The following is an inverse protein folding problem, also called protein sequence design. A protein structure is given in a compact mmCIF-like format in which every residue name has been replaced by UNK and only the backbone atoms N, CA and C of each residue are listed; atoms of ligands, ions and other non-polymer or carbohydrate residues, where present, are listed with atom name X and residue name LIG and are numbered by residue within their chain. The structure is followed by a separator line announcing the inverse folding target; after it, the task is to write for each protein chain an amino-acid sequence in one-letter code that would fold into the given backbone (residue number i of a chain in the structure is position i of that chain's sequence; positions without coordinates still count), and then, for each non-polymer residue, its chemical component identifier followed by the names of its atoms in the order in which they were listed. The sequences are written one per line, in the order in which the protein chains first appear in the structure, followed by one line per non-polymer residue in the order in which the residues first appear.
data_IF_947135137283
#
_entry.id   IF_947135137283
#
_cell.length_a   1.000
_cell.length_b   1.000
_cell.length_c   1.000
_cell.angle_alpha   90.00
_cell.angle_beta   90.00
_cell.angle_gamma   90.00
#
_symmetry.space_group_name_H-M   'P 1'
#
loop_
_entity.id
_entity.type
_entity.pdbx_description
1 polymer ?
#
# COMPACT_ATOMS: atom_id res chain seq x y z
N UNK A 1 24.51 1.84 9.53
CA UNK A 1 23.28 2.12 9.02
C UNK A 1 22.32 1.11 8.83
N UNK A 2 21.19 0.73 9.14
CA UNK A 2 19.96 -0.26 9.55
C UNK A 2 19.61 -0.67 8.21
N UNK A 3 19.96 -1.57 7.72
CA UNK A 3 19.41 -2.32 6.40
C UNK A 3 18.13 -2.79 6.21
N UNK A 4 17.70 -3.24 7.42
CA UNK A 4 16.32 -4.03 7.71
C UNK A 4 15.42 -3.14 6.72
N UNK A 5 15.43 -1.43 7.70
CA UNK A 5 14.21 -0.70 7.55
C UNK A 5 14.14 -0.41 5.81
N UNK A 6 15.08 -0.44 5.07
CA UNK A 6 15.34 -0.09 3.61
C UNK A 6 14.61 -1.42 3.10
N UNK A 7 14.68 -2.29 3.21
CA UNK A 7 14.45 -3.98 2.45
C UNK A 7 12.82 -3.83 2.79
N UNK A 8 12.27 -3.23 4.36
CA UNK A 8 11.02 -3.83 4.12
C UNK A 8 10.28 -2.99 4.04
N UNK A 9 10.80 -1.71 4.14
CA UNK A 9 9.71 -0.13 3.03
C UNK A 9 10.13 -0.74 1.96
N UNK A 10 10.86 -1.32 1.10
CA UNK A 10 10.91 -1.83 -0.15
C UNK A 10 9.65 -2.90 -0.89
N UNK A 11 9.54 -3.64 0.10
CA UNK A 11 8.32 -4.63 0.63
C UNK A 11 6.94 -4.16 0.69
N UNK A 12 6.64 -3.29 1.52
CA UNK A 12 5.70 -2.69 1.81
C UNK A 12 5.15 -1.63 0.95
N UNK A 13 6.11 -0.69 -0.13
CA UNK A 13 5.78 -0.04 -0.62
C UNK A 13 5.43 -0.91 -1.68
N UNK A 14 6.50 -1.73 -2.26
CA UNK A 14 5.49 -2.30 -3.76
C UNK A 14 4.14 -3.05 -3.53
N UNK A 15 3.63 -3.66 -2.23
CA UNK A 15 2.65 -4.13 -2.21
C UNK A 15 1.69 -3.12 -2.14
N UNK A 16 1.41 -1.97 -2.11
CA UNK A 16 0.84 -0.73 -1.71
C UNK A 16 0.88 -0.28 -3.51
N UNK A 17 2.21 -0.19 -4.02
CA UNK A 17 1.85 0.09 -5.54
C UNK A 17 0.96 -0.99 -6.46
N UNK A 18 1.05 -2.27 -6.31
CA UNK A 18 0.51 -3.44 -6.71
C UNK A 18 -1.31 -3.50 -6.31
N UNK A 19 -1.70 -2.39 -5.88
CA UNK A 19 -3.09 -2.33 -5.32
C UNK A 19 -3.66 -0.93 -6.58
N UNK A 20 -2.14 -0.57 -7.67
CA UNK A 20 -2.49 0.74 -8.07
C UNK A 20 -2.73 2.08 -7.37
N UNK A 21 -2.83 1.94 -6.41
CA UNK A 21 -3.45 3.36 -5.33
C UNK A 21 -1.75 4.02 -5.14
N UNK A 22 -0.73 3.54 -5.51
CA UNK A 22 0.23 4.65 -5.42
C UNK A 22 1.59 4.31 -6.50
N UNK A 23 2.44 4.99 -6.88
CA UNK A 23 3.67 4.63 -7.36
C UNK A 23 5.13 4.45 -6.84
N UNK A 24 5.35 3.35 -6.65
CA UNK A 24 6.84 3.06 -6.26
C UNK A 24 7.78 3.42 -6.72
N UNK A 25 8.47 3.70 -6.49
CA UNK A 25 9.92 4.39 -6.60
C UNK A 25 11.40 4.38 -5.72
N UNK A 26 12.28 3.51 -6.50
CA UNK A 26 13.40 3.49 -5.36
C UNK A 26 14.30 4.26 -5.17
N UNK A 27 14.85 4.81 -4.20
CA UNK A 27 15.35 5.84 -3.66
C UNK A 27 16.69 6.67 -4.58
N UNK A 28 17.24 5.81 -5.67
CA UNK A 28 18.37 6.37 -6.03
C UNK A 28 17.51 6.58 -7.47
N UNK A 29 16.76 6.38 -8.09
CA UNK A 29 15.33 7.44 -9.14
C UNK A 29 14.75 8.26 -8.67
N UNK A 30 14.65 8.20 -6.99
CA UNK A 30 13.78 9.73 -6.66
C UNK A 30 13.90 10.73 -6.70
N UNK A 31 14.79 11.10 -7.86
CA UNK A 31 14.88 12.76 -8.02
C UNK A 31 13.73 13.50 -8.44
N UNK A 32 14.16 14.93 -8.22
CA UNK A 32 13.06 16.14 -8.10
C UNK A 32 12.42 15.76 -9.56
N UNK A 33 13.27 16.13 -10.77
CA UNK A 33 12.11 15.75 -11.79
C UNK A 33 11.35 14.26 -11.94
N UNK A 34 12.17 13.37 -11.42
CA UNK A 34 11.32 12.11 -11.14
C UNK A 34 10.17 12.09 -10.60
N UNK A 35 10.08 12.69 -9.13
CA UNK A 35 9.17 12.94 -8.14
C UNK A 35 8.12 13.81 -8.41
N UNK A 36 8.36 14.89 -9.38
CA UNK A 36 7.14 15.87 -10.43
C UNK A 36 6.07 15.23 -11.07
N UNK A 37 6.70 14.34 -12.31
CA UNK A 37 6.78 13.51 -12.59
C UNK A 37 5.34 12.72 -12.42
N UNK A 38 5.67 12.09 -11.41
CA UNK A 38 4.67 11.15 -10.93
C UNK A 38 3.61 11.80 -9.97
N UNK A 39 4.01 12.51 -9.33
CA UNK A 39 2.83 13.50 -8.75
C UNK A 39 2.01 13.91 -9.73
N UNK A 40 1.91 14.29 -11.18
CA UNK A 40 1.52 14.64 -11.87
C UNK A 40 0.95 13.69 -12.91
N UNK A 41 1.10 12.58 -12.81
CA UNK A 41 0.59 11.20 -13.71
C UNK A 41 -0.58 11.18 -12.07
N UNK A 42 0.09 11.20 -11.08
CA UNK A 42 -1.15 10.53 -9.75
C UNK A 42 -2.19 11.77 -10.01
N UNK A 43 -1.99 12.77 -10.09
CA UNK A 43 -3.13 14.30 -10.26
C UNK A 43 -4.06 13.98 -11.56
N UNK A 44 -3.32 13.48 -12.28
CA UNK A 44 -3.94 13.47 -13.76
C UNK A 44 -4.72 11.94 -14.08
N UNK A 45 -4.54 11.17 -13.62
CA UNK A 45 -5.50 9.65 -13.58
C UNK A 45 -5.90 9.45 -12.62
N UNK A 46 -7.07 9.17 -12.80
CA UNK A 46 -8.08 9.43 -11.53
C UNK A 46 -8.21 7.79 -10.86
N UNK A 47 -7.65 7.05 -11.48
CA UNK A 47 -7.22 5.67 -11.81
C UNK A 47 -6.69 5.29 -10.12
N UNK A 48 -5.97 6.00 -9.35
CA UNK A 48 -4.86 6.34 -8.80
C UNK A 48 -6.15 6.34 -6.94
N UNK A 49 -6.79 7.27 -7.79
CA UNK A 49 -7.78 7.81 -6.60
C UNK A 49 -8.77 6.67 -6.79
N UNK A 50 -9.56 6.11 -7.37
CA UNK A 50 -10.19 5.12 -7.25
C UNK A 50 -9.79 3.59 -6.65
N UNK A 51 -8.75 3.26 -6.77
CA UNK A 51 -7.84 2.11 -6.34
C UNK A 51 -7.53 2.41 -5.20
N UNK A 52 -7.17 3.43 -4.44
CA UNK A 52 -7.14 3.99 -2.72
C UNK A 52 -8.57 4.18 -2.45
N UNK A 53 -9.78 4.75 -2.65
CA UNK A 53 -11.03 4.61 -2.46
C UNK A 53 -11.13 2.38 -1.93
N UNK A 54 -10.73 2.31 -2.95
CA UNK A 54 -11.09 0.59 -2.97
C UNK A 54 -10.23 -0.09 -1.54
N UNK A 55 -9.47 0.37 -1.61
CA UNK A 55 -8.23 -0.13 -0.67
C UNK A 55 -8.92 0.20 1.12
N UNK A 56 -8.93 1.70 0.77
CA UNK A 56 -9.67 2.04 2.24
C UNK A 56 -10.60 1.28 2.65
N UNK A 57 -12.01 0.97 1.75
CA UNK A 57 -12.75 0.04 1.63
C UNK A 57 -12.49 -1.63 2.48
N UNK A 58 -11.74 -1.59 1.85
CA UNK A 58 -11.01 -3.53 2.16
C UNK A 58 -10.35 -3.19 3.18
N UNK A 59 -9.74 -2.12 3.94
CA UNK A 59 -8.94 -2.06 5.13
C UNK A 59 -10.03 -1.76 6.20
N UNK A 60 -10.98 -1.26 5.70
CA UNK A 60 -12.28 -1.10 6.63
C UNK A 60 -13.28 -1.84 6.83
N UNK A 61 -13.38 -2.78 6.12
CA UNK A 61 -13.98 -4.05 5.92
C UNK A 61 -13.21 -5.14 7.03
N UNK A 62 -12.16 -4.90 7.15
CA UNK A 62 -10.94 -6.14 8.01
C UNK A 62 -12.17 -6.46 9.65
N UNK A 63 -11.93 -7.55 9.90
CA UNK A 63 -12.95 -8.51 10.76
C UNK A 63 -11.72 -7.60 12.18
N UNK A 64 -12.78 -7.17 13.31
CA UNK A 64 -12.11 -6.73 14.55
C UNK A 64 -11.46 -7.98 14.73
N UNK A 65 -10.66 -7.48 16.08
CA UNK A 65 -9.63 -9.47 16.68
C UNK A 65 -10.46 -9.85 17.35
N UNK A 66 -11.49 -9.67 18.14
CA UNK A 66 -12.77 -10.15 18.46
C UNK A 66 -13.09 -11.35 17.49
N UNK A 67 -14.05 -10.48 16.36
CA UNK A 67 -14.50 -11.62 15.43
C UNK A 67 -13.48 -12.74 14.38
N UNK A 68 -11.97 -12.16 14.64
CA UNK A 68 -11.17 -13.14 14.12
C UNK A 68 -10.75 -13.99 15.32
N UNK A 69 -10.95 -13.76 16.34
CA UNK A 69 -10.55 -14.54 17.16
C UNK A 69 -11.68 -16.34 17.46
N UNK A 70 -12.74 -15.55 17.25
CA UNK A 70 -14.00 -16.19 17.44
C UNK A 70 -14.08 -17.51 15.95
N UNK A 71 -13.30 -16.66 14.80
CA UNK A 71 -13.25 -17.28 13.93
C UNK A 71 -12.53 -18.88 13.67
N UNK A 72 -11.27 -18.09 14.55
CA UNK A 72 -9.95 -19.36 14.52
C UNK A 72 -10.23 -20.36 15.78
N UNK A 73 -11.00 -19.80 17.03
CA UNK A 73 -11.53 -20.43 17.53
C UNK A 73 -12.53 -22.05 17.33
N UNK A 74 -13.57 -21.41 16.97
CA UNK A 74 -14.42 -22.17 15.62
C UNK A 74 -13.85 -23.30 14.46
N UNK A 75 -12.62 -22.87 14.25
CA UNK A 75 -11.92 -23.95 13.15
C UNK A 75 -10.90 -24.26 13.80
N UNK A 76 -10.57 -24.43 15.64
CA UNK A 76 -9.95 -24.84 15.81
C UNK A 76 -10.54 -26.39 16.86
N UNK A 77 -11.71 -26.13 16.97
CA UNK A 77 -12.98 -27.42 18.05
C UNK A 77 -12.73 -26.52 19.55
#
# INVERSE_FOLDING_TARGET
MVPTFAAEQTVATRRVAATGSAVHMLGHHADPPAIRAAIEDILADQQYTAAAHKLRAEMSDQPTPAQFVTTLTELAG
#
